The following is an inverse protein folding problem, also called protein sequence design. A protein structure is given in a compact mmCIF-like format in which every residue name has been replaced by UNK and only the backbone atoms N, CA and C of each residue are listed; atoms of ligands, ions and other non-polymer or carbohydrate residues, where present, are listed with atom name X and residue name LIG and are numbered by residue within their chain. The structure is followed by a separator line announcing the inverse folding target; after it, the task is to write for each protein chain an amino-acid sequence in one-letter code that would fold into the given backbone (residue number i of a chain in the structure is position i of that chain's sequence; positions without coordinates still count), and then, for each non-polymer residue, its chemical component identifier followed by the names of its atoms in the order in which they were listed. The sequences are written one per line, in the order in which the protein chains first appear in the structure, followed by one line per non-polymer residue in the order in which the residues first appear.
data_IF_696372391947
#
_entry.id   IF_696372391947
#
_cell.length_a   1.000
_cell.length_b   1.000
_cell.length_c   1.000
_cell.angle_alpha   90.00
_cell.angle_beta   90.00
_cell.angle_gamma   90.00
#
_symmetry.space_group_name_H-M   'P 1'
#
loop_
_entity.id
_entity.type
_entity.pdbx_description
1 polymer ?
#
# COMPACT_ATOMS: atom_id res chain seq x y z
N UNK A 1 -85.68 17.03 31.80
CA UNK A 1 -84.40 16.76 32.44
C UNK A 1 -83.92 15.98 31.40
N UNK A 2 -82.81 16.40 30.77
CA UNK A 2 -81.52 16.02 29.81
C UNK A 2 -80.70 14.61 30.48
N UNK A 3 -80.84 13.27 29.77
CA UNK A 3 -79.56 12.94 30.28
C UNK A 3 -78.57 13.01 29.49
N UNK A 4 -77.36 13.18 30.47
CA UNK A 4 -76.05 12.86 30.02
C UNK A 4 -75.88 11.92 29.45
N UNK A 5 -75.58 11.65 28.29
CA UNK A 5 -74.53 10.48 27.47
C UNK A 5 -73.46 10.17 28.32
N UNK A 6 -73.18 9.16 29.07
CA UNK A 6 -71.52 9.21 30.03
C UNK A 6 -70.88 7.99 28.27
N UNK A 7 -69.66 9.47 27.80
CA UNK A 7 -69.08 8.58 26.97
C UNK A 7 -68.40 8.01 27.64
N UNK A 8 -68.14 6.22 27.19
CA UNK A 8 -67.85 5.34 27.32
C UNK A 8 -66.43 5.46 27.62
N UNK A 9 -65.29 5.19 29.02
CA UNK A 9 -63.75 5.27 28.18
C UNK A 9 -63.61 4.15 27.20
N UNK A 10 -62.54 4.63 26.95
CA UNK A 10 -61.62 4.20 25.67
C UNK A 10 -61.11 2.73 26.24
N UNK A 11 -61.97 1.39 26.61
CA UNK A 11 -60.93 0.17 27.22
C UNK A 11 -59.99 0.30 25.77
N UNK A 12 -58.83 0.24 26.14
CA UNK A 12 -58.28 -0.24 25.46
C UNK A 12 -57.27 -1.36 25.68
N UNK A 13 -57.37 -2.75 24.58
CA UNK A 13 -57.71 -3.85 25.05
C UNK A 13 -56.28 -3.85 25.29
N UNK A 14 -55.88 -4.94 27.02
CA UNK A 14 -54.78 -5.20 26.46
C UNK A 14 -53.80 -5.83 25.27
N UNK A 15 -53.17 -5.60 24.17
CA UNK A 15 -52.97 -6.07 23.03
C UNK A 15 -51.93 -7.29 23.42
N UNK A 16 -51.81 -8.79 22.43
CA UNK A 16 -50.84 -9.42 22.92
C UNK A 16 -49.24 -8.62 22.12
N UNK A 17 -48.29 -8.32 23.86
CA UNK A 17 -47.20 -7.87 22.99
C UNK A 17 -46.61 -8.52 22.45
N UNK A 18 -46.44 -10.37 22.22
CA UNK A 18 -45.63 -10.81 21.94
C UNK A 18 -46.31 -10.44 20.07
N UNK A 19 -47.61 -11.09 19.88
CA UNK A 19 -47.71 -10.81 18.27
C UNK A 19 -47.28 -9.14 17.91
N UNK A 20 -47.69 -8.56 18.66
CA UNK A 20 -47.47 -6.66 17.95
C UNK A 20 -45.78 -6.52 18.02
N UNK A 21 -44.98 -7.06 18.85
CA UNK A 21 -43.79 -6.91 18.78
C UNK A 21 -43.22 -7.68 17.43
N UNK A 22 -43.56 -9.34 17.68
CA UNK A 22 -43.01 -9.36 16.06
C UNK A 22 -43.65 -9.06 15.04
N UNK A 23 -44.50 -8.41 15.03
CA UNK A 23 -44.90 -7.89 13.66
C UNK A 23 -44.27 -6.54 13.18
N UNK A 24 -43.63 -5.71 14.89
CA UNK A 24 -43.11 -4.75 14.65
C UNK A 24 -41.51 -5.08 14.40
N UNK A 25 -40.75 -6.16 14.56
CA UNK A 25 -39.35 -6.36 14.16
C UNK A 25 -39.65 -6.71 12.91
N UNK A 26 -40.57 -7.40 12.49
CA UNK A 26 -40.61 -7.93 11.37
C UNK A 26 -40.47 -6.64 10.27
N UNK A 27 -41.59 -5.62 10.40
CA UNK A 27 -41.70 -4.13 9.66
C UNK A 27 -40.52 -3.82 9.82
N UNK A 28 -39.50 -3.50 10.99
CA UNK A 28 -38.41 -2.93 10.99
C UNK A 28 -37.23 -3.70 10.13
N UNK A 29 -37.06 -4.81 9.97
CA UNK A 29 -36.25 -6.03 9.17
C UNK A 29 -36.44 -5.49 8.19
N UNK A 30 -37.64 -5.80 7.40
CA UNK A 30 -38.38 -5.58 5.87
C UNK A 30 -37.45 -3.89 5.28
N UNK A 31 -37.65 -2.76 6.32
CA UNK A 31 -37.69 -1.68 5.65
C UNK A 31 -36.12 -1.70 5.97
N UNK A 32 -35.59 -1.87 6.90
CA UNK A 32 -34.11 -1.80 6.92
C UNK A 32 -33.00 -2.32 6.20
N UNK A 33 -33.81 -3.68 5.30
CA UNK A 33 -33.31 -4.38 4.54
C UNK A 33 -33.34 -3.98 3.26
N UNK A 34 -35.00 -3.43 2.65
CA UNK A 34 -34.93 -2.56 1.35
C UNK A 34 -33.93 -1.35 1.68
N UNK A 35 -34.08 -0.55 2.78
CA UNK A 35 -32.75 0.58 2.34
C UNK A 35 -31.01 0.12 2.44
N UNK A 36 -31.42 -1.24 2.90
CA UNK A 36 -29.93 -1.56 3.06
C UNK A 36 -29.17 -1.92 1.29
N UNK A 37 -30.45 -2.48 0.68
CA UNK A 37 -30.10 -3.27 -1.00
C UNK A 37 -29.84 -1.67 -2.04
N UNK A 38 -30.65 -0.82 -1.46
CA UNK A 38 -30.34 0.05 -2.29
C UNK A 38 -29.10 0.83 -1.87
N UNK A 39 -28.44 1.15 -0.72
CA UNK A 39 -27.34 1.31 -0.39
C UNK A 39 -25.95 0.74 -1.02
N UNK A 40 -26.36 -0.88 -0.79
CA UNK A 40 -25.09 -1.62 -1.51
C UNK A 40 -25.31 -1.78 -2.89
N UNK A 41 -26.29 -1.31 -3.53
CA UNK A 41 -26.35 -0.96 -5.16
C UNK A 41 -25.22 -0.26 -5.23
N UNK A 42 -25.29 1.02 -4.72
CA UNK A 42 -24.36 1.91 -5.37
C UNK A 42 -22.57 1.71 -4.56
N UNK A 43 -22.66 1.22 -3.00
CA UNK A 43 -21.41 1.15 -2.35
C UNK A 43 -20.51 -0.54 -3.15
N UNK A 44 -21.24 -1.29 -3.44
CA UNK A 44 -20.83 -2.98 -4.12
C UNK A 44 -20.86 -3.09 -5.30
N UNK A 45 -22.17 -3.16 -6.03
CA UNK A 45 -22.86 -3.42 -6.86
C UNK A 45 -22.08 -2.37 -8.03
N UNK A 46 -22.37 -1.51 -8.00
CA UNK A 46 -21.81 -0.84 -9.15
C UNK A 46 -20.14 -1.26 -9.02
N UNK A 47 -19.41 -0.61 -8.48
CA UNK A 47 -18.23 -0.99 -8.55
C UNK A 47 -17.85 -3.00 -8.80
N UNK A 48 -18.15 -3.36 -8.00
CA UNK A 48 -18.23 -4.57 -8.36
C UNK A 48 -18.15 -5.27 -9.96
N UNK A 49 -19.41 -4.22 -10.80
CA UNK A 49 -19.76 -4.74 -12.27
C UNK A 49 -18.98 -4.05 -12.93
N UNK A 50 -18.62 -2.90 -12.50
CA UNK A 50 -17.33 -2.43 -12.87
C UNK A 50 -15.51 -2.62 -13.39
N UNK A 51 -15.35 -3.46 -12.28
CA UNK A 51 -14.60 -4.62 -12.05
C UNK A 51 -14.58 -6.23 -12.80
N UNK A 52 -15.74 -6.58 -13.17
CA UNK A 52 -15.84 -7.49 -13.99
C UNK A 52 -15.60 -7.42 -15.63
N UNK A 53 -16.46 -5.90 -15.37
CA UNK A 53 -16.15 -5.39 -16.93
C UNK A 53 -14.83 -4.81 -17.53
N UNK A 54 -14.09 -4.75 -16.19
CA UNK A 54 -12.81 -3.71 -16.58
C UNK A 54 -11.90 -4.48 -18.18
N UNK A 55 -12.07 -5.81 -17.83
CA UNK A 55 -11.33 -6.84 -19.04
C UNK A 55 -9.39 -6.51 -18.10
N UNK A 56 -9.05 -6.71 -17.40
CA UNK A 56 -7.69 -7.01 -16.44
C UNK A 56 -7.60 -7.90 -16.41
N UNK A 57 -6.15 -8.41 -16.85
CA UNK A 57 -6.02 -9.80 -16.33
C UNK A 57 -5.39 -9.96 -14.83
N UNK A 58 -5.95 -11.48 -14.28
CA UNK A 58 -6.12 -11.70 -12.80
C UNK A 58 -4.85 -12.12 -12.21
N UNK A 59 -3.87 -12.52 -13.02
CA UNK A 59 -2.54 -12.87 -13.29
C UNK A 59 -1.57 -11.81 -12.88
N UNK A 60 -0.82 -11.00 -11.89
CA UNK A 60 0.12 -9.91 -11.63
C UNK A 60 1.24 -10.06 -12.47
N UNK A 61 1.45 -9.07 -13.30
CA UNK A 61 2.31 -8.62 -13.92
C UNK A 61 3.37 -7.80 -12.95
N UNK A 62 5.01 -7.75 -13.67
CA UNK A 62 5.84 -6.64 -13.20
C UNK A 62 5.88 -5.18 -13.66
N UNK A 63 5.50 -4.48 -12.61
CA UNK A 63 5.59 -2.88 -13.31
C UNK A 63 6.75 -2.60 -12.38
N UNK A 64 7.22 -1.27 -13.17
CA UNK A 64 8.47 -0.49 -13.22
C UNK A 64 8.14 0.90 -13.05
N UNK A 65 8.14 1.88 -12.11
CA UNK A 65 8.16 2.97 -12.28
C UNK A 65 9.19 3.99 -12.91
N UNK A 66 8.42 4.74 -14.15
CA UNK A 66 9.47 5.46 -14.57
C UNK A 66 9.89 6.88 -14.14
N UNK A 67 8.59 7.76 -14.07
CA UNK A 67 8.02 8.97 -13.78
C UNK A 67 7.26 9.64 -12.54
N UNK A 68 7.75 9.71 -11.71
CA UNK A 68 7.05 10.42 -10.66
C UNK A 68 6.83 12.30 -10.93
N UNK A 69 5.49 12.78 -10.79
CA UNK A 69 5.59 14.45 -10.68
C UNK A 69 4.28 14.37 -9.30
N UNK A 70 4.23 15.87 -9.23
CA UNK A 70 3.10 16.17 -7.80
C UNK A 70 2.89 17.67 -8.17
N UNK A 71 1.78 17.49 -9.00
CA UNK A 71 1.17 18.47 -9.26
C UNK A 71 -0.22 19.38 -8.49
N UNK A 72 0.14 20.51 -8.49
CA UNK A 72 -1.01 21.22 -7.32
C UNK A 72 -2.82 21.08 -8.11
N UNK A 73 -2.50 21.32 -9.47
CA UNK A 73 -3.82 21.16 -10.44
C UNK A 73 -3.77 20.47 -11.42
N UNK A 74 -4.53 19.15 -11.22
CA UNK A 74 -4.67 18.16 -11.70
C UNK A 74 -5.94 17.42 -12.07
N UNK A 75 -5.51 17.24 -14.10
CA UNK A 75 -6.40 16.21 -14.55
C UNK A 75 -7.36 14.88 -13.85
N UNK A 76 -5.86 14.11 -13.06
CA UNK A 76 -5.94 12.48 -12.86
C UNK A 76 -4.51 12.53 -11.68
N UNK A 77 -4.94 11.73 -10.72
CA UNK A 77 -3.92 11.15 -9.94
C UNK A 77 -4.04 9.89 -9.80
N UNK A 78 -2.80 9.17 -9.21
CA UNK A 78 -2.99 7.70 -9.46
C UNK A 78 -3.11 7.42 -8.09
N UNK A 79 -4.16 7.89 -6.72
CA UNK A 79 -4.31 8.04 -5.75
C UNK A 79 -4.53 8.92 -4.84
N UNK A 80 -6.33 9.05 -4.84
CA UNK A 80 -6.63 9.82 -3.99
C UNK A 80 -7.24 9.41 -3.12
N UNK A 81 -6.83 10.47 -1.52
CA UNK A 81 -8.18 10.19 -0.32
C UNK A 81 -9.60 10.80 -0.42
N UNK A 82 -10.34 10.15 -0.25
CA UNK A 82 -12.15 10.93 -0.01
C UNK A 82 -12.31 11.00 -1.22
N UNK A 83 -13.11 9.86 -2.05
CA UNK A 83 -13.30 9.77 -3.72
C UNK A 83 -14.72 10.38 -3.84
N UNK A 84 -15.44 11.32 -2.63
CA UNK A 84 -16.39 12.11 -2.80
C UNK A 84 -15.76 13.33 -3.42
N UNK A 85 -15.15 13.63 -3.00
CA UNK A 85 -14.57 14.99 -3.80
C UNK A 85 -13.29 15.18 -4.65
N UNK A 86 -13.04 15.89 -5.68
CA UNK A 86 -11.81 15.85 -6.37
C UNK A 86 -11.12 16.60 -5.17
N UNK A 87 -9.80 15.67 -5.48
CA UNK A 87 -8.41 15.92 -4.55
C UNK A 87 -7.84 17.11 -5.08
N UNK A 88 -7.56 17.86 -4.39
CA UNK A 88 -7.27 19.26 -4.38
C UNK A 88 -5.41 19.47 -3.64
N UNK A 89 -4.54 19.73 -4.49
CA UNK A 89 -3.31 19.87 -3.87
C UNK A 89 -2.43 18.58 -3.96
N UNK A 90 -2.89 17.68 -3.32
CA UNK A 90 -2.38 16.19 -2.89
C UNK A 90 -2.56 15.44 -4.64
N UNK A 91 -2.12 15.41 -5.74
CA UNK A 91 -2.10 14.40 -6.35
C UNK A 91 -0.73 14.20 -7.31
N UNK A 92 -0.43 12.96 -6.72
CA UNK A 92 0.56 12.68 -7.55
C UNK A 92 0.64 11.69 -8.52
N UNK A 93 1.32 11.65 -9.52
CA UNK A 93 0.82 11.34 -10.68
C UNK A 93 2.21 10.17 -11.16
N UNK A 94 1.93 8.97 -11.11
CA UNK A 94 2.89 8.08 -11.61
C UNK A 94 2.79 7.43 -12.89
N UNK A 95 3.79 6.96 -13.60
CA UNK A 95 3.90 6.67 -14.91
C UNK A 95 4.60 5.20 -14.89
N UNK A 96 4.35 4.19 -15.07
CA UNK A 96 5.19 3.15 -15.01
C UNK A 96 4.95 1.93 -16.52
N UNK A 97 6.33 1.68 -16.50
CA UNK A 97 5.92 0.65 -17.60
C UNK A 97 5.85 -0.85 -17.09
N UNK A 98 5.29 -1.40 -18.18
CA UNK A 98 4.64 -3.17 -17.89
C UNK A 98 5.37 -4.35 -18.82
N UNK A 99 6.02 -5.11 -17.77
CA UNK A 99 6.48 -5.99 -18.28
C UNK A 99 6.07 -7.67 -17.84
N UNK A 100 5.95 -8.67 -18.64
CA UNK A 100 6.21 -9.73 -17.78
C UNK A 100 7.14 -9.69 -16.78
N UNK A 101 6.90 -11.27 -15.79
CA UNK A 101 7.61 -11.51 -14.86
C UNK A 101 9.12 -11.99 -15.49
N UNK A 102 10.24 -11.47 -14.89
CA UNK A 102 11.55 -12.37 -15.28
C UNK A 102 11.60 -13.50 -15.04
N UNK A 103 12.59 -14.47 -14.79
CA UNK A 103 13.00 -15.64 -14.31
C UNK A 103 13.20 -15.95 -13.19
N UNK A 104 12.60 -16.96 -12.52
CA UNK A 104 13.34 -17.04 -11.40
C UNK A 104 14.24 -18.56 -11.03
N UNK A 105 15.48 -17.84 -10.47
CA UNK A 105 16.79 -18.53 -10.86
C UNK A 105 17.01 -19.04 -9.48
N UNK A 106 17.72 -20.43 -9.65
CA UNK A 106 18.27 -20.80 -7.81
C UNK A 106 20.08 -21.04 -8.54
N UNK A 107 20.63 -20.06 -7.67
CA UNK A 107 22.20 -20.36 -7.40
C UNK A 107 22.35 -21.32 -6.63
N UNK A 108 23.51 -22.23 -6.96
CA UNK A 108 24.17 -23.35 -6.20
C UNK A 108 25.74 -23.10 -6.44
N UNK A 109 25.89 -23.80 -5.01
CA UNK A 109 27.56 -23.92 -4.58
C UNK A 109 27.79 -22.24 -3.88
N UNK A 110 26.97 -22.08 -3.31
CA UNK A 110 27.12 -20.50 -2.65
C UNK A 110 27.60 -20.29 -1.76
N UNK A 111 29.12 -19.47 -1.53
CA UNK A 111 29.73 -19.14 -0.48
C UNK A 111 29.71 -17.62 -0.40
N UNK A 112 30.40 -17.28 1.06
CA UNK A 112 30.61 -16.31 1.36
C UNK A 112 29.59 -15.10 0.92
N UNK A 113 27.88 -14.77 1.78
CA UNK A 113 26.96 -13.95 1.03
C UNK A 113 27.18 -13.33 1.90
N UNK A 114 26.87 -11.62 1.22
CA UNK A 114 27.05 -10.57 2.00
C UNK A 114 26.15 -9.61 1.05
N UNK A 115 25.53 -8.72 2.12
CA UNK A 115 24.20 -7.39 1.51
C UNK A 115 25.10 -6.24 2.01
N UNK A 116 25.41 -5.25 0.95
CA UNK A 116 25.23 -4.23 1.09
C UNK A 116 24.30 -3.26 0.84
N UNK A 117 24.11 -2.39 1.39
CA UNK A 117 22.68 -1.66 1.35
C UNK A 117 22.74 0.31 1.16
N UNK A 118 22.25 0.29 0.02
CA UNK A 118 22.03 2.22 0.50
C UNK A 118 20.93 2.48 0.11
N UNK A 119 20.43 3.32 1.38
CA UNK A 119 19.64 3.63 1.82
C UNK A 119 18.40 4.81 0.72
N UNK A 120 17.24 4.84 0.90
CA UNK A 120 16.90 6.14 0.56
C UNK A 120 17.25 7.44 1.13
N UNK A 121 16.79 8.48 0.82
CA UNK A 121 17.78 9.71 1.44
C UNK A 121 16.30 10.50 1.88
N UNK A 122 16.59 9.72 3.33
CA UNK A 122 15.26 10.52 4.23
C UNK A 122 15.55 11.28 4.63
N UNK A 123 15.18 13.32 4.08
CA UNK A 123 15.25 14.28 4.52
C UNK A 123 15.16 14.78 5.61
N UNK A 124 13.99 13.89 6.85
CA UNK A 124 13.26 13.83 7.73
C UNK A 124 14.35 13.36 9.26
N UNK A 125 15.42 12.73 8.72
CA UNK A 125 16.31 12.18 9.61
C UNK A 125 17.41 12.84 9.91
N UNK A 126 17.62 14.72 9.01
CA UNK A 126 18.46 15.19 9.32
C UNK A 126 18.85 16.11 10.39
N UNK A 127 19.43 16.41 11.27
CA UNK A 127 19.55 17.40 12.38
C UNK A 127 19.06 18.69 11.33
N UNK A 128 17.74 18.78 11.95
CA UNK A 128 17.55 20.85 11.51
C UNK A 128 17.73 21.62 12.75
N UNK A 129 18.91 22.83 12.40
CA UNK A 129 19.25 23.87 13.14
C UNK A 129 18.33 24.57 12.79
N UNK A 130 17.88 25.52 13.89
CA UNK A 130 17.03 26.55 14.24
C UNK A 130 18.02 27.51 14.10
N UNK A 131 18.08 28.68 13.27
CA UNK A 131 19.00 29.81 13.44
C UNK A 131 17.54 30.83 13.67
N UNK A 132 16.79 30.91 13.99
CA UNK A 132 16.09 31.94 14.95
C UNK A 132 16.34 31.65 16.41
N UNK A 133 16.94 31.01 16.83
CA UNK A 133 17.41 30.68 18.25
C UNK A 133 18.60 30.59 18.34
N UNK A 134 19.33 32.24 18.95
CA UNK A 134 20.62 32.29 18.77
C UNK A 134 21.85 32.23 17.71
N UNK A 135 22.90 32.20 18.46
CA UNK A 135 24.40 31.68 17.63
C UNK A 135 24.67 30.33 17.25
N UNK A 136 23.18 29.38 16.90
CA UNK A 136 23.58 28.10 16.63
C UNK A 136 24.01 28.19 15.03
N UNK A 137 23.53 29.05 14.30
CA UNK A 137 23.94 28.98 13.42
C UNK A 137 25.45 29.64 12.69
N UNK A 138 26.47 30.13 13.74
CA UNK A 138 27.14 30.61 13.47
C UNK A 138 28.11 30.18 12.99
N UNK A 139 28.48 28.38 13.04
CA UNK A 139 29.37 27.78 12.82
C UNK A 139 28.90 26.76 11.70
N UNK A 140 28.23 27.12 10.47
CA UNK A 140 27.20 26.57 9.91
C UNK A 140 28.60 25.52 8.74
N UNK A 141 29.01 24.40 8.33
CA UNK A 141 30.10 24.35 7.52
C UNK A 141 29.32 23.27 6.69
N UNK A 142 29.30 23.72 5.45
CA UNK A 142 28.82 22.89 4.67
C UNK A 142 28.11 23.33 3.79
N UNK A 143 26.65 21.92 2.94
CA UNK A 143 25.44 22.80 2.40
C UNK A 143 24.34 22.14 3.10
N UNK A 144 23.79 23.50 2.84
CA UNK A 144 22.49 23.36 3.54
C UNK A 144 20.91 23.92 2.85
N UNK A 145 20.11 23.05 3.32
CA UNK A 145 18.57 23.55 2.44
C UNK A 145 17.54 24.54 3.95
N UNK A 146 17.75 25.02 3.74
CA UNK A 146 16.91 25.96 4.10
C UNK A 146 15.68 26.80 4.22
N UNK A 147 14.69 26.95 4.66
CA UNK A 147 13.75 27.56 5.43
C UNK A 147 12.91 28.33 6.33
N UNK A 148 13.11 29.27 6.08
CA UNK A 148 12.90 30.56 6.68
C UNK A 148 13.63 30.38 8.39
N UNK A 149 15.10 30.09 8.17
CA UNK A 149 15.59 30.10 9.51
C UNK A 149 15.72 28.64 10.02
N UNK A 150 15.42 28.09 9.34
CA UNK A 150 15.46 26.62 9.94
C UNK A 150 16.35 25.93 8.62
N UNK A 151 17.56 25.23 8.99
CA UNK A 151 18.14 25.05 8.34
C UNK A 151 18.44 23.09 8.30
N UNK A 152 18.79 22.33 7.46
CA UNK A 152 18.91 20.89 7.18
C UNK A 152 20.40 20.71 6.60
N UNK A 153 21.49 20.00 7.28
CA UNK A 153 22.58 19.52 6.72
C UNK A 153 22.46 19.02 5.57
N UNK A 154 22.76 18.82 4.22
CA UNK A 154 22.74 18.10 3.18
C UNK A 154 23.92 17.71 2.94
N UNK A 155 25.35 18.07 3.06
CA UNK A 155 26.61 17.34 3.34
C UNK A 155 26.29 16.25 3.62
N UNK A 156 25.63 15.56 4.78
CA UNK A 156 26.17 14.58 5.41
C UNK A 156 25.24 13.13 4.44
N UNK A 157 24.13 13.73 3.43
CA UNK A 157 23.51 12.46 2.57
C UNK A 157 23.85 12.81 1.28
N UNK A 158 24.43 13.71 0.44
CA UNK A 158 24.99 14.10 -0.47
C UNK A 158 26.40 14.26 -0.54
N UNK A 159 27.24 13.71 -1.22
CA UNK A 159 28.72 13.75 -1.58
C UNK A 159 28.93 14.88 -2.82
N UNK A 160 28.94 15.93 -2.26
CA UNK A 160 29.14 17.54 -3.05
C UNK A 160 30.81 17.68 -3.18
N UNK A 161 31.37 17.23 -2.94
CA UNK A 161 32.89 16.82 -3.64
C UNK A 161 32.98 16.91 -5.18
N UNK A 162 32.25 16.08 -5.70
CA UNK A 162 32.29 15.50 -7.41
C UNK A 162 30.79 16.50 -7.89
N UNK A 163 29.81 17.15 -6.93
CA UNK A 163 28.59 17.82 -7.55
C UNK A 163 29.14 18.74 -8.95
N UNK A 164 28.47 19.33 -9.51
CA UNK A 164 28.56 20.56 -10.56
C UNK A 164 27.47 21.86 -9.72
N UNK A 165 27.92 22.13 -8.65
CA UNK A 165 27.67 23.42 -8.22
C UNK A 165 28.19 24.33 -8.39
N UNK A 166 27.97 25.43 -8.25
CA UNK A 166 28.13 26.92 -7.89
C UNK A 166 27.64 27.77 -6.64
N UNK A 167 28.11 28.31 -6.20
CA UNK A 167 27.60 29.05 -5.24
C UNK A 167 27.80 31.02 -5.47
N UNK A 168 26.78 31.25 -6.69
CA UNK A 168 26.53 32.84 -7.25
C UNK A 168 26.31 33.43 -6.92
N UNK A 169 25.11 33.12 -5.61
CA UNK A 169 24.19 33.93 -5.36
C UNK A 169 24.53 35.02 -3.87
N UNK A 170 23.61 35.44 -3.89
CA UNK A 170 24.42 36.58 -2.58
C UNK A 170 24.26 35.74 -1.12
N UNK A 171 25.41 36.47 -0.55
CA UNK A 171 25.99 35.73 0.54
C UNK A 171 25.47 36.44 1.96
N UNK A 172 24.46 35.84 2.81
CA UNK A 172 23.89 36.02 3.68
C UNK A 172 24.78 35.92 5.54
N UNK A 173 24.40 36.58 6.61
CA UNK A 173 24.79 36.29 7.50
C UNK A 173 23.88 35.01 8.37
N UNK A 174 24.17 34.39 8.44
CA UNK A 174 23.32 33.09 9.32
C UNK A 174 23.14 33.51 10.96
N UNK A 175 23.72 34.46 11.68
CA UNK A 175 23.65 34.99 13.04
C UNK A 175 22.72 36.21 12.29
N UNK A 176 23.20 37.04 11.71
CA UNK A 176 22.21 38.60 11.47
C UNK A 176 21.19 38.54 11.06
N UNK A 177 20.76 37.89 10.01
CA UNK A 177 19.83 38.14 8.96
C UNK A 177 19.29 36.59 8.60
N UNK A 178 18.82 35.54 9.50
CA UNK A 178 18.30 34.68 9.46
C UNK A 178 17.01 34.19 8.75
N UNK A 179 16.17 35.36 8.92
CA UNK A 179 14.90 34.84 8.08
C UNK A 179 15.06 35.48 6.54
N UNK A 180 16.58 36.11 6.30
CA UNK A 180 16.93 35.42 4.54
C UNK A 180 17.44 34.21 4.21
N UNK A 181 16.99 33.28 5.16
CA UNK A 181 17.90 32.05 4.74
C UNK A 181 16.42 31.03 4.18
N UNK A 182 16.80 31.38 3.29
CA UNK A 182 15.24 30.17 2.13
C UNK A 182 15.97 29.86 0.54
N UNK A 183 16.17 28.39 0.70
CA UNK A 183 16.65 27.38 -0.59
C UNK A 183 17.88 26.91 0.18
N UNK A 184 18.73 26.80 -1.33
CA UNK A 184 19.97 25.95 -0.87
C UNK A 184 20.95 26.89 0.07
N UNK A 185 21.46 26.69 0.55
CA UNK A 185 23.00 27.51 0.61
C UNK A 185 24.70 26.47 0.95
N UNK A 186 25.38 27.17 0.54
CA UNK A 186 27.01 27.07 0.41
C UNK A 186 27.41 27.87 2.05
N UNK A 187 27.87 26.95 3.33
CA UNK A 187 27.98 27.88 4.41
C UNK A 187 29.26 27.55 4.94
N UNK A 188 29.95 29.03 5.18
CA UNK A 188 31.82 28.59 5.71
C UNK A 188 31.50 29.82 6.86
N UNK A 189 30.83 29.07 7.98
CA UNK A 189 30.91 29.39 9.64
C UNK A 189 29.98 30.49 9.42
N UNK A 190 29.42 31.49 9.72
CA UNK A 190 28.43 32.59 9.61
C UNK A 190 27.90 33.63 8.26
N UNK A 191 28.74 32.68 7.24
CA UNK A 191 28.67 33.62 5.98
C UNK A 191 28.35 32.62 5.04
N UNK A 192 26.92 32.37 4.51
CA UNK A 192 25.97 31.55 3.63
C UNK A 192 25.74 31.99 2.39
N UNK A 193 26.75 30.99 1.53
CA UNK A 193 26.24 31.89 -0.43
C UNK A 193 25.35 31.21 -0.52
N UNK A 194 24.24 31.73 -1.66
CA UNK A 194 23.05 31.30 -2.10
C UNK A 194 23.44 30.09 -3.27
N UNK A 195 23.36 29.05 -3.28
CA UNK A 195 23.25 28.31 -4.65
C UNK A 195 21.88 28.48 -5.81
N UNK A 196 21.89 29.44 -6.69
CA UNK A 196 20.70 29.52 -7.46
C UNK A 196 20.09 28.50 -8.47
N UNK A 197 21.19 27.47 -9.27
CA UNK A 197 21.17 26.48 -9.96
C UNK A 197 20.98 25.68 -9.70
N UNK A 198 19.59 24.46 -9.84
CA UNK A 198 19.41 23.27 -9.47
C UNK A 198 20.83 22.21 -9.58
N UNK A 199 20.94 21.45 -8.57
CA UNK A 199 22.40 20.81 -8.64
C UNK A 199 21.62 19.16 -8.38
N UNK A 200 22.57 18.28 -9.23
CA UNK A 200 22.62 16.85 -9.35
C UNK A 200 23.39 16.10 -8.39
N UNK A 201 23.36 15.74 -6.81
CA UNK A 201 24.88 15.07 -6.52
C UNK A 201 24.05 13.55 -6.59
N UNK A 202 25.73 12.63 -5.91
CA UNK A 202 25.50 11.74 -5.87
C UNK A 202 25.13 11.38 -4.33
N UNK A 203 24.38 10.12 -3.87
CA UNK A 203 24.46 9.89 -2.34
C UNK A 203 25.57 9.34 -1.97
N UNK A 204 25.56 9.46 -0.71
CA UNK A 204 26.99 9.03 0.41
C UNK A 204 25.94 7.67 0.84
N UNK A 205 26.75 6.79 0.44
CA UNK A 205 26.53 5.66 1.03
C UNK A 205 27.31 4.86 1.93
N UNK A 206 27.22 4.73 3.02
CA UNK A 206 28.40 4.66 3.84
C UNK A 206 28.78 3.01 4.14
N UNK A 207 27.71 2.31 3.14
CA UNK A 207 28.53 0.75 3.30
C UNK A 207 29.12 0.72 1.85
N UNK A 208 30.47 0.48 1.95
CA UNK A 208 31.27 -0.76 0.89
C UNK A 208 30.37 -1.61 0.42
N UNK A 209 30.79 -1.90 -1.17
CA UNK A 209 30.34 -3.64 -1.48
C UNK A 209 31.54 -4.09 -1.40
N UNK A 210 31.75 -5.17 -0.98
CA UNK A 210 32.22 -6.35 -1.00
C UNK A 210 32.56 -7.17 -2.50
N UNK A 211 33.99 -7.00 -2.50
CA UNK A 211 34.17 -7.71 -4.29
C UNK A 211 35.42 -8.20 -4.02
N UNK A 212 36.30 -8.45 -3.21
CA UNK A 212 37.20 -9.62 -2.85
C UNK A 212 36.64 -11.21 -2.82
N UNK A 213 36.49 -11.75 -3.97
CA UNK A 213 36.25 -13.43 -4.10
C UNK A 213 35.17 -13.62 -4.00
N UNK A 214 34.71 -12.81 -4.83
CA UNK A 214 32.88 -12.63 -5.48
C UNK A 214 32.83 -12.65 -6.84
N UNK A 215 32.02 -13.59 -7.24
CA UNK A 215 31.85 -13.71 -8.69
C UNK A 215 30.34 -13.70 -9.07
N UNK A 216 29.11 -13.71 -7.60
CA UNK A 216 27.99 -13.06 -8.37
C UNK A 216 27.24 -11.78 -7.51
N UNK A 217 26.98 -11.04 -8.63
CA UNK A 217 26.53 -9.68 -7.41
C UNK A 217 25.05 -9.46 -8.07
N UNK A 218 24.00 -8.98 -7.05
CA UNK A 218 22.54 -9.58 -7.32
C UNK A 218 22.24 -8.30 -6.97
N UNK A 219 21.52 -7.13 -7.91
CA UNK A 219 20.83 -6.02 -7.23
C UNK A 219 19.44 -5.85 -6.93
N UNK A 220 19.00 -5.66 -6.08
CA UNK A 220 18.16 -5.95 -5.52
C UNK A 220 17.24 -4.47 -5.28
N UNK A 221 16.38 -3.48 -5.82
CA UNK A 221 16.63 -2.08 -5.38
C UNK A 221 17.66 -1.23 -5.17
N UNK A 222 17.72 -0.76 -4.02
CA UNK A 222 18.81 -0.02 -3.60
C UNK A 222 19.61 -0.81 -2.89
N UNK A 223 20.20 -1.95 -2.95
CA UNK A 223 20.91 -3.31 -2.31
C UNK A 223 21.46 -3.73 -2.86
N UNK A 224 22.86 -4.45 -2.84
CA UNK A 224 23.61 -5.39 -3.76
C UNK A 224 23.56 -6.77 -2.36
N UNK A 225 23.25 -7.68 -3.02
CA UNK A 225 23.84 -9.17 -2.59
C UNK A 225 24.57 -9.65 -3.36
N UNK A 226 25.96 -10.32 -2.54
CA UNK A 226 27.28 -10.40 -3.52
C UNK A 226 27.33 -11.82 -2.65
N UNK A 227 27.93 -12.63 -3.49
CA UNK A 227 28.04 -13.96 -3.16
C UNK A 227 29.37 -14.53 -4.37
N UNK A 228 29.92 -15.69 -3.48
CA UNK A 228 30.51 -16.29 -4.31
C UNK A 228 30.06 -18.04 -4.90
N UNK A 229 29.75 -17.91 -6.04
CA UNK A 229 28.87 -19.36 -6.50
C UNK A 229 29.39 -20.23 -7.68
N UNK A 230 28.82 -21.16 -8.16
CA UNK A 230 29.25 -22.21 -8.72
C UNK A 230 28.72 -22.21 -10.00
N UNK A 231 27.43 -22.24 -9.91
CA UNK A 231 26.33 -22.24 -11.38
C UNK A 231 24.76 -21.72 -11.11
N UNK A 232 24.20 -21.91 -11.56
CA UNK A 232 22.79 -21.18 -11.94
C UNK A 232 22.25 -22.22 -12.78
N UNK A 233 20.64 -22.09 -12.25
CA UNK A 233 19.31 -23.12 -12.83
C UNK A 233 18.36 -22.27 -12.98
N UNK A 234 17.64 -22.56 -13.63
CA UNK A 234 16.28 -21.44 -13.64
C UNK A 234 14.87 -22.61 -13.75
N UNK A 235 14.32 -22.83 -13.32
CA UNK A 235 12.83 -23.78 -14.06
C UNK A 235 11.97 -22.95 -14.80
N UNK A 236 12.12 -21.96 -14.77
CA UNK A 236 11.35 -20.87 -15.98
C UNK A 236 12.03 -20.54 -17.06
N UNK A 237 11.30 -20.34 -18.30
CA UNK A 237 11.64 -20.06 -19.76
C UNK A 237 10.68 -19.01 -20.46
N UNK A 238 11.25 -17.39 -20.49
CA UNK A 238 10.48 -15.82 -21.01
C UNK A 238 10.16 -16.33 -22.26
N UNK A 239 9.07 -16.03 -22.79
CA UNK A 239 8.73 -16.03 -23.85
C UNK A 239 8.38 -14.68 -25.10
N UNK A 240 8.84 -13.31 -24.30
CA UNK A 240 9.33 -12.10 -24.28
C UNK A 240 8.43 -11.66 -23.97
N UNK A 241 7.23 -11.25 -24.98
CA UNK A 241 5.40 -10.25 -23.97
C UNK A 241 4.68 -11.28 -23.51
N UNK A 242 4.90 -12.37 -23.33
CA UNK A 242 4.20 -13.41 -22.98
C UNK A 242 4.57 -14.11 -21.44
N UNK A 243 3.53 -14.72 -21.52
CA UNK A 243 3.89 -15.39 -19.99
C UNK A 243 4.45 -16.44 -20.78
N UNK A 244 5.66 -16.86 -19.25
CA UNK A 244 6.59 -17.82 -19.62
C UNK A 244 5.97 -19.05 -19.24
N UNK A 245 6.76 -20.03 -19.52
CA UNK A 245 6.43 -21.44 -19.42
C UNK A 245 7.49 -22.21 -18.29
N UNK A 246 7.01 -23.01 -17.68
CA UNK A 246 7.86 -23.44 -16.48
C UNK A 246 8.25 -24.92 -17.18
N UNK A 247 9.17 -25.31 -17.14
CA UNK A 247 10.60 -26.54 -17.47
C UNK A 247 10.90 -27.25 -16.54
N UNK A 248 12.19 -28.09 -16.86
CA UNK A 248 12.51 -28.81 -15.91
C UNK A 248 13.64 -28.13 -15.49
N UNK A 249 14.60 -28.28 -14.10
CA UNK A 249 15.83 -27.09 -13.42
C UNK A 249 16.50 -27.08 -14.67
N UNK A 250 16.94 -26.21 -15.80
CA UNK A 250 17.70 -26.07 -16.53
C UNK A 250 19.23 -25.04 -16.44
N UNK A 251 20.23 -25.81 -16.32
CA UNK A 251 21.44 -24.68 -16.14
C UNK A 251 21.54 -23.90 -17.38
N UNK A 252 21.81 -22.16 -16.68
CA UNK A 252 21.40 -21.56 -18.05
C UNK A 252 23.45 -20.53 -17.63
N UNK A 253 24.09 -21.15 -16.32
CA UNK A 253 25.07 -20.43 -16.09
C UNK A 253 25.65 -21.18 -15.34
N UNK A 254 27.21 -21.27 -15.78
CA UNK A 254 28.45 -21.78 -15.23
C UNK A 254 29.73 -20.62 -14.84
N UNK A 255 30.04 -20.88 -13.86
CA UNK A 255 31.56 -20.02 -13.21
C UNK A 255 32.51 -20.51 -14.29
N UNK A 256 33.11 -19.22 -14.54
CA UNK A 256 34.07 -19.11 -15.54
C UNK A 256 35.32 -18.32 -14.96
N UNK A 257 36.72 -18.48 -14.81
CA UNK A 257 37.75 -17.85 -14.06
C UNK A 257 37.76 -16.73 -14.67
N UNK A 258 38.08 -15.43 -13.97
CA UNK A 258 38.08 -13.92 -14.49
C UNK A 258 36.37 -13.52 -14.81
N UNK A 259 35.79 -14.22 -14.53
CA UNK A 259 34.63 -13.69 -15.25
C UNK A 259 33.58 -13.43 -13.37
N UNK A 260 32.78 -12.41 -13.96
CA UNK A 260 31.65 -12.07 -12.52
C UNK A 260 30.13 -11.71 -13.26
N UNK A 261 29.44 -12.60 -12.69
CA UNK A 261 28.51 -12.01 -13.32
C UNK A 261 27.29 -11.22 -12.48
N UNK A 262 26.51 -9.88 -13.06
CA UNK A 262 25.54 -8.65 -11.92
C UNK A 262 24.28 -9.12 -12.97
N UNK A 263 23.09 -9.61 -12.43
CA UNK A 263 22.27 -9.72 -12.61
C UNK A 263 20.97 -8.26 -11.43
N UNK A 264 19.82 -8.26 -12.07
CA UNK A 264 19.18 -7.63 -11.44
C UNK A 264 17.42 -8.07 -11.25
N UNK A 265 17.20 -8.77 -9.45
CA UNK A 265 16.39 -9.45 -9.05
C UNK A 265 15.22 -8.66 -8.57
N UNK A 266 14.12 -9.07 -8.14
CA UNK A 266 13.45 -8.54 -7.28
C UNK A 266 13.23 -8.76 -6.10
N UNK A 267 13.34 -10.23 -5.60
CA UNK A 267 13.23 -10.55 -4.20
C UNK A 267 14.61 -11.68 -4.38
N UNK A 268 15.25 -11.82 -3.46
CA UNK A 268 16.65 -12.83 -3.24
C UNK A 268 16.30 -13.24 -1.81
N UNK A 269 16.50 -14.68 -1.44
CA UNK A 269 16.50 -15.60 -0.13
C UNK A 269 17.96 -16.67 -0.09
N UNK A 270 18.58 -16.26 0.51
CA UNK A 270 19.96 -17.13 1.02
C UNK A 270 19.50 -18.48 2.13
N UNK A 271 19.51 -19.65 1.68
CA UNK A 271 19.50 -20.55 2.71
C UNK A 271 21.16 -21.58 2.58
N UNK A 272 21.30 -21.04 3.83
CA UNK A 272 22.42 -21.74 4.38
C UNK A 272 22.45 -23.20 4.41
N UNK A 273 21.45 -23.77 4.65
CA UNK A 273 21.17 -25.13 4.72
C UNK A 273 22.14 -26.12 3.47
N UNK A 274 21.23 -25.17 2.53
CA UNK A 274 22.04 -25.66 1.25
C UNK A 274 22.34 -24.91 0.30
N UNK A 275 23.06 -24.02 1.08
CA UNK A 275 24.16 -22.64 0.65
C UNK A 275 23.73 -22.29 -1.23
N UNK A 276 22.73 -22.41 -1.16
CA UNK A 276 21.70 -21.73 -2.53
C UNK A 276 20.98 -20.31 -2.32
N UNK A 277 21.47 -19.65 -3.28
CA UNK A 277 20.71 -18.38 -3.29
C UNK A 277 19.21 -18.49 -4.02
N UNK A 278 17.96 -17.99 -3.69
CA UNK A 278 17.50 -18.36 -4.24
C UNK A 278 16.76 -17.19 -4.76
N UNK A 279 16.45 -16.75 -6.08
CA UNK A 279 15.90 -15.34 -6.55
C UNK A 279 14.59 -15.09 -7.95
N UNK A 280 13.84 -14.06 -7.53
CA UNK A 280 12.70 -14.40 -8.32
C UNK A 280 12.55 -12.86 -8.99
N UNK A 281 11.51 -13.05 -10.53
CA UNK A 281 11.86 -12.04 -11.28
C UNK A 281 13.16 -11.41 -11.43
N UNK A 282 14.19 -11.80 -12.06
CA UNK A 282 15.34 -11.71 -12.59
C UNK A 282 15.65 -11.62 -13.86
N UNK A 283 16.29 -10.06 -14.37
CA UNK A 283 16.49 -9.84 -15.87
C UNK A 283 17.47 -9.39 -16.21
N UNK A 284 18.15 -8.92 -17.04
CA UNK A 284 19.61 -8.34 -17.19
C UNK A 284 20.53 -8.92 -16.79
N UNK A 285 20.99 -10.15 -16.67
CA UNK A 285 21.86 -10.74 -16.27
C UNK A 285 23.44 -10.67 -17.58
N UNK A 286 24.24 -9.99 -16.79
CA UNK A 286 25.64 -9.46 -17.74
C UNK A 286 27.01 -9.92 -16.83
N UNK A 287 27.91 -10.14 -17.85
CA UNK A 287 29.20 -10.64 -17.83
C UNK A 287 30.56 -9.29 -17.77
N UNK A 288 30.72 -9.18 -16.75
CA UNK A 288 32.23 -8.38 -16.68
C UNK A 288 32.93 -9.10 -16.66
N UNK A 289 34.58 -8.54 -16.99
CA UNK A 289 35.97 -9.17 -16.49
C UNK A 289 36.17 -8.60 -15.23
N UNK A 290 36.78 -9.43 -14.30
CA UNK A 290 37.08 -9.29 -13.29
C UNK A 290 38.31 -8.12 -12.69
N UNK A 291 38.77 -7.84 -14.01
CA UNK A 291 39.97 -7.06 -13.67
C UNK A 291 39.15 -5.45 -13.88
N UNK A 292 37.94 -5.11 -13.88
CA UNK A 292 37.33 -4.11 -14.32
C UNK A 292 36.72 -3.50 -12.47
N UNK A 293 36.66 -4.73 -12.33
CA UNK A 293 36.15 -4.33 -10.93
C UNK A 293 37.14 -3.99 -9.64
N UNK A 294 36.77 -2.65 -8.86
CA UNK A 294 37.32 -2.38 -7.96
C UNK A 294 37.46 -3.33 -6.75
N UNK A 295 39.09 -3.75 -6.12
CA UNK A 295 39.32 -4.60 -5.14
C UNK A 295 39.72 -3.98 -4.40
N UNK A 296 39.83 -4.15 -2.86
CA UNK A 296 39.07 -5.72 -2.47
C UNK A 296 37.58 -5.20 -1.70
N UNK A 297 36.95 -3.31 -2.04
CA UNK A 297 35.91 -3.19 -1.78
C UNK A 297 35.40 -2.11 -3.38
N UNK A 298 34.28 -2.06 -3.31
CA UNK A 298 34.00 -1.44 -4.40
C UNK A 298 33.25 -0.04 -3.83
N UNK A 299 32.79 1.52 -4.07
CA UNK A 299 31.93 2.31 -3.59
C UNK A 299 30.38 1.48 -4.81
N UNK A 300 29.30 2.30 -4.48
CA UNK A 300 28.13 2.33 -4.96
C UNK A 300 28.59 2.91 -6.77
N UNK A 301 29.09 3.83 -6.54
CA UNK A 301 29.29 5.38 -7.17
C UNK A 301 30.12 4.52 -8.58
N UNK A 302 31.29 3.78 -8.00
CA UNK A 302 32.13 3.03 -9.17
C UNK A 302 31.34 2.10 -10.11
N UNK A 303 30.15 1.06 -9.03
CA UNK A 303 29.32 0.21 -9.06
C UNK A 303 28.61 0.39 -10.45
N UNK A 304 27.95 1.72 -10.06
CA UNK A 304 27.35 2.08 -10.84
C UNK A 304 27.90 2.39 -12.41
N UNK A 305 28.89 3.24 -12.09
CA UNK A 305 30.13 3.33 -13.25
C UNK A 305 30.16 1.93 -14.02
N UNK A 306 29.85 0.81 -13.99
CA UNK A 306 29.90 -0.12 -14.87
C UNK A 306 28.99 -0.52 -15.88
N UNK A 307 28.27 0.22 -15.33
CA UNK A 307 26.72 0.09 -16.22
C UNK A 307 26.93 0.67 -18.12
N UNK A 308 26.74 -0.47 -18.77
CA UNK A 308 27.65 -0.67 -20.44
C UNK A 308 28.76 -0.73 -20.68
N UNK A 309 29.39 -1.12 -19.45
CA UNK A 309 31.53 -2.04 -19.86
C UNK A 309 31.22 -3.39 -19.45
N UNK A 310 29.91 -3.92 -19.59
CA UNK A 310 29.97 -5.56 -19.86
C UNK A 310 30.62 -5.86 -20.62
N UNK A 311 30.70 -7.53 -20.88
CA UNK A 311 31.86 -8.51 -21.97
C UNK A 311 30.68 -8.88 -22.99
N UNK A 312 30.07 -9.28 -22.06
CA UNK A 312 29.09 -10.35 -23.12
C UNK A 312 27.71 -10.25 -22.54
N UNK A 313 26.52 -10.44 -22.61
CA UNK A 313 25.21 -11.19 -21.79
C UNK A 313 25.05 -12.59 -21.53
N UNK A 314 24.80 -12.73 -20.49
CA UNK A 314 24.55 -14.04 -20.27
C UNK A 314 23.81 -15.18 -20.96
N UNK A 315 22.84 -14.40 -21.38
CA UNK A 315 21.75 -15.05 -22.10
C UNK A 315 21.53 -14.26 -23.96
N UNK A 316 21.75 -14.22 -24.45
CA UNK A 316 21.52 -13.60 -26.01
C UNK A 316 20.15 -13.78 -26.31
N UNK A 317 19.56 -15.04 -26.26
CA UNK A 317 18.18 -15.06 -26.61
C UNK A 317 17.14 -15.18 -26.00
N UNK A 318 17.37 -14.06 -24.72
CA UNK A 318 16.03 -14.23 -23.61
C UNK A 318 15.91 -15.24 -22.94
N UNK A 319 15.63 -16.60 -22.81
CA UNK A 319 15.13 -17.56 -22.89
C UNK A 319 14.99 -17.78 -21.39
N UNK A 320 16.20 -17.60 -20.75
CA UNK A 320 16.75 -17.93 -19.15
C UNK A 320 16.73 -16.68 -18.28
N UNK A 321 17.41 -15.70 -19.20
CA UNK A 321 18.10 -14.18 -18.12
C UNK A 321 17.56 -13.01 -19.29
N UNK A 322 16.39 -12.84 -19.60
CA UNK A 322 15.47 -11.47 -20.29
C UNK A 322 15.95 -10.88 -19.87
N UNK A 323 16.41 -9.70 -21.06
CA UNK A 323 16.69 -8.16 -20.63
C UNK A 323 15.16 -8.00 -20.73
N UNK A 324 15.64 -6.85 -19.69
CA UNK A 324 13.85 -5.91 -19.64
C UNK A 324 12.84 -5.39 -20.63
N UNK A 325 14.02 -5.29 -21.57
CA UNK A 325 13.07 -4.82 -23.25
C UNK A 325 12.09 -6.22 -23.58
N UNK A 326 12.86 -7.20 -24.10
CA UNK A 326 12.51 -8.29 -24.40
C UNK A 326 10.64 -8.45 -23.28
N UNK A 327 10.71 -8.37 -22.12
CA UNK A 327 9.38 -8.58 -21.30
C UNK A 327 8.56 -7.72 -21.53
N UNK A 328 9.24 -6.17 -22.40
CA UNK A 328 7.74 -5.30 -22.08
C UNK A 328 6.71 -5.49 -22.63
N UNK A 329 5.56 -4.70 -22.44
CA UNK A 329 4.52 -5.29 -22.95
C UNK A 329 3.86 -4.05 -23.07
N UNK A 330 3.90 -2.57 -22.40
CA UNK A 330 3.59 -1.02 -22.63
C UNK A 330 4.95 -0.52 -21.92
N UNK A 331 5.14 0.46 -22.59
CA UNK A 331 6.24 1.55 -22.10
C UNK A 331 5.74 2.54 -21.27
N UNK A 332 4.58 2.74 -21.44
CA UNK A 332 4.46 3.71 -21.00
C UNK A 332 2.78 3.76 -20.57
N UNK A 333 2.73 3.42 -18.80
CA UNK A 333 1.32 3.75 -18.31
C UNK A 333 0.84 4.26 -17.59
N UNK A 334 -0.52 5.00 -17.10
CA UNK A 334 -0.79 5.59 -15.38
C UNK A 334 -0.98 4.73 -14.89
N UNK A 335 -0.11 4.74 -13.62
CA UNK A 335 -0.40 3.78 -12.22
C UNK A 335 -1.53 4.56 -11.76
N UNK A 336 -2.57 3.61 -10.89
CA UNK A 336 -3.37 3.65 -10.16
C UNK A 336 -3.70 2.59 -9.26
N UNK A 337 -4.06 3.25 -7.75
CA UNK A 337 -4.29 2.49 -6.49
C UNK A 337 -5.18 0.72 -7.12
N UNK A 338 -6.36 1.33 -7.82
CA UNK A 338 -7.21 0.47 -7.95
C UNK A 338 -8.17 1.05 -9.41
N UNK A 339 -8.90 0.54 -9.93
CA UNK A 339 -9.50 1.07 -11.04
C UNK A 339 -10.42 2.57 -10.74
N UNK A 340 -10.55 3.05 -9.89
CA UNK A 340 -11.17 4.38 -9.72
C UNK A 340 -9.78 5.58 -9.01
N UNK A 341 -8.84 4.92 -8.69
CA UNK A 341 -7.72 5.67 -8.75
C UNK A 341 -7.51 6.39 -7.13
N UNK A 342 -8.65 5.80 -6.40
CA UNK A 342 -8.88 6.17 -4.97
C UNK A 342 -9.36 5.23 -3.98
N UNK A 343 -8.82 6.15 -2.42
CA UNK A 343 -9.33 5.22 -1.81
C UNK A 343 -10.25 5.98 -0.24
N UNK A 344 -11.38 5.34 0.25
CA UNK A 344 -11.98 5.93 0.99
C UNK A 344 -11.29 6.08 2.35
N UNK A 345 -10.24 5.66 2.58
CA UNK A 345 -10.01 5.84 3.92
C UNK A 345 -8.89 7.33 4.31
N UNK A 346 -8.83 7.87 5.40
CA UNK A 346 -8.20 8.95 5.98
C UNK A 346 -6.29 8.37 6.92
N UNK A 347 -6.50 7.51 6.08
CA UNK A 347 -5.14 6.31 6.95
C UNK A 347 -3.64 6.92 5.97
N UNK A 348 -3.25 7.75 5.08
CA UNK A 348 -2.47 8.45 4.55
C UNK A 348 -1.55 7.24 4.00
N UNK A 349 -2.73 6.32 2.96
CA UNK A 349 -2.80 5.24 2.27
C UNK A 349 -2.23 5.80 0.73
N UNK A 350 -2.13 6.75 0.44
CA UNK A 350 -2.15 7.48 -1.26
C UNK A 350 -0.77 7.99 -0.79
N UNK A 351 -0.42 8.21 0.65
CA UNK A 351 0.96 9.02 0.90
C UNK A 351 2.06 7.80 0.79
N UNK A 352 1.75 6.52 1.41
CA UNK A 352 2.14 5.41 1.80
C UNK A 352 2.67 4.61 0.15
N UNK A 353 1.35 4.57 -0.52
CA UNK A 353 1.47 4.30 -1.97
C UNK A 353 2.53 5.31 -2.50
N UNK A 354 2.90 6.46 -2.73
CA UNK A 354 4.03 7.14 -2.94
C UNK A 354 4.99 6.99 -2.70
N UNK A 355 5.31 6.49 -1.50
CA UNK A 355 6.50 6.15 -0.68
C UNK A 355 6.94 5.00 -1.71
N UNK A 356 6.19 3.77 -1.89
CA UNK A 356 6.09 2.28 -1.92
C UNK A 356 6.73 2.37 -3.73
N UNK A 357 5.82 2.76 -4.08
CA UNK A 357 6.04 3.02 -6.07
C UNK A 357 6.23 4.25 -6.63
N UNK A 358 6.18 5.05 -5.91
CA UNK A 358 7.00 6.49 -6.87
C UNK A 358 8.47 7.13 -6.76
N UNK A 359 8.88 5.71 -6.63
CA UNK A 359 10.76 6.02 -6.84
C UNK A 359 10.78 5.47 -8.11
N UNK A 360 10.85 6.81 -9.56
CA UNK A 360 11.88 6.65 -10.83
C UNK A 360 13.25 6.55 -11.35
N UNK A 361 13.67 6.55 -10.09
CA UNK A 361 15.24 6.12 -10.31
C UNK A 361 15.93 7.11 -10.69
N UNK A 362 15.21 8.50 -10.43
CA UNK A 362 16.16 9.80 -10.10
C UNK A 362 16.79 9.73 -9.32
N UNK A 363 18.58 10.73 -9.19
CA UNK A 363 19.39 10.23 -8.23
C UNK A 363 20.22 9.30 -7.92
N UNK A 364 20.14 8.22 -9.08
CA UNK A 364 20.66 6.94 -8.72
C UNK A 364 20.36 5.93 -7.40
N UNK A 365 19.17 6.59 -7.35
CA UNK A 365 17.89 5.59 -6.64
C UNK A 365 17.62 4.04 -7.13
N UNK A 366 16.99 3.04 -6.94
CA UNK A 366 16.27 2.21 -7.84
C UNK A 366 14.84 2.74 -8.13
N UNK A 367 14.31 2.33 -9.44
CA UNK A 367 13.11 2.36 -9.70
C UNK A 367 12.30 1.43 -8.92
N UNK A 368 11.38 2.03 -8.18
CA UNK A 368 9.89 0.93 -7.49
C UNK A 368 9.92 -0.38 -8.64
N UNK A 369 9.92 -0.95 -8.32
CA UNK A 369 9.64 -2.81 -9.10
C UNK A 369 8.27 -3.08 -8.19
N UNK A 370 7.04 -3.20 -8.47
CA UNK A 370 5.94 -4.47 -7.96
C UNK A 370 4.92 -4.82 -8.69
N UNK A 371 4.29 -5.55 -8.24
CA UNK A 371 3.20 -6.35 -9.39
C UNK A 371 1.96 -5.14 -9.32
N UNK A 372 1.32 -5.31 -10.85
CA UNK A 372 0.43 -4.78 -11.09
C UNK A 372 -0.78 -5.61 -12.05
N UNK A 373 -1.47 -5.32 -12.66
CA UNK A 373 -2.38 -5.83 -13.38
C UNK A 373 -2.57 -4.90 -14.32
N UNK A 374 -2.99 -5.41 -15.83
CA UNK A 374 -2.44 -4.40 -16.90
C UNK A 374 -4.24 -4.92 -17.90
N UNK A 375 -4.72 -4.24 -18.66
CA UNK A 375 -6.08 -4.55 -19.93
C UNK A 375 -5.23 -4.62 -20.94
N UNK A 376 -5.47 -5.93 -21.67
CA UNK A 376 -4.34 -6.68 -23.03
C UNK A 376 -4.64 -5.55 -24.22
N UNK A 377 -6.26 -4.92 -24.11
CA UNK A 377 -6.48 -4.16 -25.16
C UNK A 377 -6.19 -2.91 -24.86
N UNK A 378 -5.69 -2.52 -23.65
CA UNK A 378 -5.83 -1.43 -23.53
C UNK A 378 -4.67 -0.27 -22.71
N UNK A 379 -3.58 0.14 -23.25
CA UNK A 379 -2.39 0.47 -22.64
C UNK A 379 -2.27 1.69 -21.54
N UNK A 380 -3.33 2.64 -21.13
CA UNK A 380 -3.59 3.93 -21.00
C UNK A 380 -3.64 3.05 -19.41
N UNK A 381 -4.15 2.79 -18.96
CA UNK A 381 -3.83 2.38 -16.86
C UNK A 381 -3.58 1.17 -16.37
N UNK A 382 -2.80 1.04 -15.77
CA UNK A 382 -1.95 -0.09 -14.65
C UNK A 382 -3.01 -0.21 -13.03
N UNK A 383 -3.31 -1.25 -12.95
CA UNK A 383 -4.04 -0.80 -10.96
C UNK A 383 -2.69 -1.96 -10.01
N UNK A 384 -2.81 -1.32 -9.17
CA UNK A 384 -1.98 -2.41 -8.00
C UNK A 384 -2.86 -3.04 -7.43
N UNK A 385 -3.92 -3.16 -7.22
CA UNK A 385 -4.74 -3.78 -6.25
C UNK A 385 -6.11 -4.36 -7.04
N UNK A 386 -5.98 -5.49 -7.82
CA UNK A 386 -7.19 -5.97 -8.62
C UNK A 386 -7.35 -7.75 -8.15
N UNK A 387 -8.47 -7.64 -7.21
CA UNK A 387 -8.58 -9.37 -6.66
C UNK A 387 -10.24 -9.45 -6.86
N UNK A 388 -10.36 -9.93 -8.08
CA UNK A 388 -12.17 -10.77 -8.77
C UNK A 388 -12.39 -11.44 -8.12
N UNK A 389 -12.05 -12.51 -7.41
CA UNK A 389 -12.28 -13.57 -6.48
C UNK A 389 -12.58 -12.67 -5.48
N UNK A 390 -11.60 -12.13 -4.54
CA UNK A 390 -11.85 -11.43 -3.42
C UNK A 390 -13.91 -10.56 -3.33
N UNK A 391 -13.63 -9.56 -4.52
CA UNK A 391 -14.62 -8.89 -5.10
C UNK A 391 -16.16 -9.20 -5.34
N UNK A 392 -16.13 -10.84 -6.17
CA UNK A 392 -17.19 -11.75 -6.01
C UNK A 392 -17.81 -11.91 -4.66
N UNK A 393 -16.66 -12.71 -4.07
CA UNK A 393 -16.74 -12.87 -2.52
C UNK A 393 -17.88 -11.93 -1.63
N UNK A 394 -17.15 -10.59 -1.56
CA UNK A 394 -17.94 -9.62 -1.07
C UNK A 394 -19.07 -9.03 -1.70
N UNK A 395 -19.19 -9.51 -3.02
CA UNK A 395 -20.50 -8.85 -3.63
C UNK A 395 -21.54 -10.10 -3.51
N UNK A 396 -21.50 -11.36 -3.23
CA UNK A 396 -22.67 -12.38 -2.60
C UNK A 396 -22.77 -12.28 -1.57
N UNK A 397 -21.76 -12.40 -0.69
CA UNK A 397 -22.03 -12.13 1.19
C UNK A 397 -23.00 -10.68 1.36
N UNK A 398 -23.15 -9.85 0.67
CA UNK A 398 -23.31 -8.18 0.86
C UNK A 398 -25.00 -8.27 0.20
N UNK A 399 -25.31 -8.76 -0.73
CA UNK A 399 -26.69 -8.82 -1.41
C UNK A 399 -26.96 -10.24 -1.14
N UNK A 400 -26.46 -11.42 -0.75
CA UNK A 400 -27.65 -12.40 0.09
C UNK A 400 -28.20 -12.02 1.50
N UNK A 401 -27.22 -11.48 2.41
CA UNK A 401 -27.86 -11.45 3.53
C UNK A 401 -28.66 -10.51 3.93
N UNK A 402 -28.93 -9.54 2.84
CA UNK A 402 -30.50 -8.71 3.55
C UNK A 402 -31.25 -9.07 2.33
N UNK A 403 -30.92 -10.23 1.50
CA UNK A 403 -31.97 -10.27 0.48
C UNK A 403 -32.95 -11.47 1.28
N UNK A 404 -32.00 -12.16 2.26
CA UNK A 404 -32.90 -13.37 2.94
C UNK A 404 -33.15 -12.48 3.92
N UNK A 405 -33.24 -11.86 4.64
CA UNK A 405 -33.34 -11.23 5.52
C UNK A 405 -35.01 -10.36 5.50
N UNK A 406 -35.11 -10.01 3.93
CA UNK A 406 -36.02 -9.58 3.63
C UNK A 406 -37.46 -10.60 3.04
N UNK A 407 -36.73 -11.86 2.69
CA UNK A 407 -37.54 -12.77 2.34
C UNK A 407 -38.32 -13.22 3.67
N UNK A 408 -37.67 -13.92 4.23
CA UNK A 408 -37.75 -14.41 5.46
C UNK A 408 -38.98 -13.58 6.32
N UNK A 409 -38.52 -12.46 6.36
CA UNK A 409 -39.75 -11.22 7.03
C UNK A 409 -40.46 -10.70 6.63
N UNK A 410 -40.66 -10.84 5.13
CA UNK A 410 -41.90 -10.92 4.53
C UNK A 410 -42.59 -11.73 4.36
N UNK A 411 -42.19 -13.13 4.36
CA UNK A 411 -42.95 -14.47 4.53
C UNK A 411 -43.77 -14.86 5.65
N UNK A 412 -42.83 -14.05 6.98
CA UNK A 412 -43.90 -14.32 7.89
C UNK A 412 -44.32 -13.53 8.52
N UNK A 413 -44.45 -11.54 7.90
CA UNK A 413 -45.61 -10.95 7.92
C UNK A 413 -46.98 -11.91 7.11
N UNK A 414 -46.20 -12.12 5.71
CA UNK A 414 -47.76 -12.77 5.10
C UNK A 414 -48.34 -13.73 5.91
N UNK A 415 -47.69 -14.68 6.56
CA UNK A 415 -47.89 -15.54 7.72
C UNK A 415 -48.94 -15.14 8.47
N UNK A 416 -48.46 -13.76 9.37
CA UNK A 416 -49.21 -13.41 10.24
C UNK A 416 -50.45 -12.42 9.72
N UNK A 417 -50.45 -11.76 8.69
CA UNK A 417 -51.68 -11.43 8.04
C UNK A 417 -52.40 -12.07 7.75
N UNK A 418 -52.32 -13.36 7.61
CA UNK A 418 -53.21 -14.69 7.04
C UNK A 418 -53.70 -15.33 8.04
N UNK A 419 -52.94 -15.23 9.04
CA UNK A 419 -53.64 -15.60 10.88
C UNK A 419 -53.75 -14.88 11.73
N UNK A 420 -53.95 -13.84 11.94
CA UNK A 420 -54.23 -13.34 12.53
C UNK A 420 -55.66 -12.31 12.59
N UNK A 421 -57.26 -12.37 13.00
CA UNK A 421 -58.09 -11.59 12.91
C UNK A 421 -58.59 -10.75 14.16
N UNK A 422 -59.00 -9.42 13.93
CA UNK A 422 -59.53 -8.72 14.89
C UNK A 422 -60.87 -9.29 15.51
N UNK A 423 -60.85 -9.92 16.30
CA UNK A 423 -62.35 -9.83 16.86
C UNK A 423 -63.13 -8.90 17.43
N UNK A 424 -64.41 -8.63 17.30
CA UNK A 424 -65.40 -7.69 17.46
C UNK A 424 -65.06 -6.98 18.91
N UNK A 425 -63.98 -7.94 19.89
CA UNK A 425 -63.63 -7.15 21.17
C UNK A 425 -62.29 -6.48 20.89
N UNK A 426 -61.79 -5.83 20.00
CA UNK A 426 -60.81 -5.61 19.30
C UNK A 426 -59.18 -6.22 19.64
N UNK A 427 -59.36 -7.42 20.47
CA UNK A 427 -58.31 -8.23 20.29
C UNK A 427 -57.51 -8.89 19.50
N UNK A 428 -56.65 -8.72 19.33
CA UNK A 428 -55.86 -9.55 18.14
C UNK A 428 -55.71 -11.23 18.31
N UNK A 429 -56.49 -11.90 17.53
CA UNK A 429 -56.19 -13.75 17.92
C UNK A 429 -55.42 -14.22 16.48
N UNK A 430 -54.50 -15.10 16.67
CA UNK A 430 -54.17 -15.95 15.83
C UNK A 430 -55.00 -17.21 15.98
N UNK A 431 -55.69 -17.36 14.44
CA UNK A 431 -56.53 -18.11 14.10
C UNK A 431 -55.82 -19.84 14.19
N UNK A 432 -54.56 -19.77 14.09
CA UNK A 432 -53.68 -21.17 13.72
C UNK A 432 -52.63 -21.21 14.39
N UNK A 433 -52.54 -20.81 15.54
CA UNK A 433 -51.55 -20.68 16.94
C UNK A 433 -52.06 -21.67 17.60
N UNK A 434 -53.00 -22.37 17.51
CA UNK A 434 -53.75 -23.86 18.31
C UNK A 434 -53.10 -25.16 16.90
N UNK A 435 -52.06 -25.61 16.86
CA UNK A 435 -51.60 -26.78 15.87
C UNK A 435 -50.44 -27.12 15.94
N UNK A 436 -49.65 -27.08 16.54
CA UNK A 436 -48.20 -27.67 16.65
C UNK A 436 -47.84 -27.38 18.41
N UNK A 437 -48.29 -28.42 19.42
CA UNK A 437 -47.18 -28.33 20.10
C UNK A 437 -46.30 -29.75 19.66
N UNK A 438 -45.30 -28.78 19.38
CA UNK A 438 -43.75 -29.24 19.46
C UNK A 438 -43.21 -28.99 20.59
N UNK A 439 -42.71 -29.65 21.76
CA UNK A 439 -41.89 -29.65 22.38
C UNK A 439 -40.50 -29.27 22.19
N UNK A 440 -40.09 -27.87 22.11
CA UNK A 440 -38.96 -27.72 22.58
C UNK A 440 -38.74 -26.50 23.52
N UNK A 441 -39.10 -26.94 24.81
CA UNK A 441 -38.51 -26.14 25.86
C UNK A 441 -37.06 -26.37 26.21
N UNK A 442 -36.42 -26.76 25.25
CA UNK A 442 -34.65 -26.74 25.49
C UNK A 442 -34.31 -26.58 24.58
N UNK A 443 -33.96 -25.31 24.73
CA UNK A 443 -32.42 -24.53 23.76
C UNK A 443 -32.23 -23.11 23.96
N UNK A 444 -33.32 -22.57 24.44
CA UNK A 444 -33.57 -21.04 24.52
C UNK A 444 -33.13 -20.74 26.44
N UNK A 445 -32.66 -21.89 26.57
CA UNK A 445 -32.45 -21.47 28.72
C UNK A 445 -31.10 -21.39 28.59
N UNK A 446 -30.17 -21.50 27.70
CA UNK A 446 -28.39 -21.27 27.94
C UNK A 446 -27.66 -20.44 27.27
N UNK A 447 -28.28 -19.51 26.75
CA UNK A 447 -27.65 -18.61 26.17
C UNK A 447 -28.02 -16.73 26.71
N UNK A 448 -28.67 -17.42 28.22
CA UNK A 448 -29.37 -15.92 29.00
C UNK A 448 -28.47 -16.27 30.44
N UNK A 449 -27.64 -17.52 30.84
CA UNK A 449 -27.42 -17.68 32.12
C UNK A 449 -25.58 -17.01 32.70
N UNK A 450 -24.88 -16.59 31.44
CA UNK A 450 -23.86 -16.23 31.43
C UNK A 450 -23.57 -14.51 31.56
N UNK A 451 -24.36 -13.72 31.56
CA UNK A 451 -24.30 -12.24 31.84
C UNK A 451 -25.38 -11.60 32.45
N UNK A 452 -24.66 -11.71 33.85
CA UNK A 452 -25.42 -10.17 34.92
C UNK A 452 -25.64 -11.38 36.40
N UNK A 453 -24.83 -12.23 36.69
CA UNK A 453 -23.96 -11.66 38.47
C UNK A 453 -23.53 -10.76 38.63
N UNK A 454 -24.20 -9.61 39.27
CA UNK A 454 -23.75 -8.42 39.88
C UNK A 454 -24.57 -6.89 40.15
N UNK A 455 -25.33 -7.20 40.61
CA UNK A 455 -25.42 -5.87 41.51
C UNK A 455 -26.23 -6.55 43.08
N UNK A 456 -25.63 -6.22 44.15
CA UNK A 456 -26.41 -6.19 45.51
C UNK A 456 -27.06 -4.81 45.87
N UNK A 457 -28.04 -4.91 46.71
CA UNK A 457 -28.90 -3.88 46.90
C UNK A 457 -28.67 -2.35 47.64
N UNK A 458 -29.33 -1.47 47.62
CA UNK A 458 -29.82 -0.49 48.07
C UNK A 458 -29.49 -0.58 50.08
N UNK A 459 -28.83 0.46 50.34
CA UNK A 459 -29.01 1.25 51.76
C UNK A 459 -28.63 2.35 52.00
N UNK A 460 -29.65 3.40 52.21
CA UNK A 460 -29.56 5.11 52.50
C UNK A 460 -29.38 4.53 54.45
N UNK A 461 -29.01 5.78 54.72
CA UNK A 461 -28.77 7.16 54.27
C UNK A 461 -27.39 7.71 55.63
N UNK A 462 -26.95 8.83 55.04
CA UNK A 462 -26.30 9.52 55.69
C UNK A 462 -25.80 11.07 55.21
N UNK A 463 -26.11 12.09 55.96
CA UNK A 463 -25.78 13.70 55.61
C UNK A 463 -24.27 13.70 56.11
N UNK A 464 -23.47 14.87 55.45
CA UNK A 464 -22.72 15.57 55.56
C UNK A 464 -21.88 16.25 54.47
N UNK A 465 -22.35 17.27 54.18
CA UNK A 465 -21.43 18.47 53.54
C UNK A 465 -20.28 18.44 52.70
N UNK A 466 -19.84 18.32 51.85
CA UNK A 466 -18.61 19.66 50.95
C UNK A 466 -18.40 20.53 52.13
N UNK A 467 -17.43 21.60 52.08
CA UNK A 467 -16.17 21.81 52.09
C UNK A 467 -15.31 21.75 53.23
N UNK A 468 -13.92 22.48 53.03
CA UNK A 468 -13.53 23.62 53.11
C UNK A 468 -12.62 24.36 51.95
N UNK A 469 -12.44 25.74 51.93
CA UNK A 469 -11.90 26.51 50.99
C UNK A 469 -10.64 26.41 50.68
N UNK A 470 -9.48 26.96 49.96
CA UNK A 470 -8.78 27.82 49.75
C UNK A 470 -7.52 27.46 51.03
N UNK A 471 -6.20 27.12 50.11
CA UNK A 471 -5.28 27.56 50.22
C UNK A 471 -3.92 27.26 48.99
#
# INVERSE_FOLDING_TARGET
MGRRNRCKPRMIPQQDKRICGCICFCQLVVVLSCVSLIYLTVAIYIPSYRAFNSGFEEVPVMCQTINTSMNNNCSWASCGEWCLTRTSGFCPQIHSTTRQNGSSVTFLNCTTFATSTCPPISKNALKKYNCNNGSECAVLKGIFNCSLGHCSNLSQIYDFKNCHYKADGFTVDSDKDNAKLSGYFECKGSKCTKIKKPFTCDRICKQNITTDRRNLFISVEDSFHQAFCGLGVTDMKANGNKDGFKIEPTQFWVKQPGEVMLVSCHVVQFSEKNSSIFATDCINGTIYNEDIIPKPYATFREFWNLTGKHSHVVDPKNEFLPSQSSLTIYNHSRLYINLDGCVNTLKGECYNFLLTHGRDGKNQTAASRFPCFYNKNNSFMVITRYDLKRTWRELIIAVSIPSILFVVSFITLCGIMQSVRVDDDTKMRCKYCFGSSFNSKADLTEMISRYEVFSPESDEPNFRSSSPEIS
#
